data_IF_112816256917
#
_entry.id   IF_112816256917
#
_cell.length_a   1.000
_cell.length_b   1.000
_cell.length_c   1.000
_cell.angle_alpha   90.00
_cell.angle_beta   90.00
_cell.angle_gamma   90.00
#
_symmetry.space_group_name_H-M   'P 1'
#
loop_
_entity.id
_entity.type
_entity.pdbx_description
1 polymer ?
#
# COMPACT_ATOMS: atom_id res chain seq x y z
N UNK A 1 -66.17 -15.97 39.06
CA UNK A 1 -65.57 -16.11 37.61
C UNK A 1 -65.92 -14.87 36.49
N UNK A 2 -66.11 -13.62 37.01
CA UNK A 2 -66.29 -12.68 35.88
C UNK A 2 -65.48 -11.96 35.39
N UNK A 3 -64.74 -11.53 36.87
CA UNK A 3 -63.59 -10.52 37.05
C UNK A 3 -62.30 -11.36 36.47
N UNK A 4 -62.14 -12.51 36.77
CA UNK A 4 -60.87 -13.44 35.38
C UNK A 4 -60.93 -12.81 34.41
N UNK A 5 -62.21 -13.11 33.03
CA UNK A 5 -62.00 -12.79 32.14
C UNK A 5 -61.87 -11.47 31.17
N UNK A 6 -62.35 -10.72 32.03
CA UNK A 6 -61.98 -9.26 32.20
C UNK A 6 -60.59 -8.87 32.22
N UNK A 7 -59.90 -9.61 32.57
CA UNK A 7 -58.40 -9.26 32.91
C UNK A 7 -57.60 -9.90 31.95
N UNK A 8 -57.77 -11.14 31.27
CA UNK A 8 -57.57 -11.74 29.73
C UNK A 8 -57.63 -10.81 28.72
N UNK A 9 -58.83 -9.96 28.79
CA UNK A 9 -59.12 -8.84 27.95
C UNK A 9 -58.39 -7.85 27.71
N UNK A 10 -57.72 -7.56 28.66
CA UNK A 10 -56.93 -6.38 29.31
C UNK A 10 -55.54 -6.56 28.77
N UNK A 11 -54.82 -7.67 28.81
CA UNK A 11 -53.61 -8.34 29.10
C UNK A 11 -53.33 -8.55 27.31
N UNK A 12 -54.07 -9.04 26.51
CA UNK A 12 -54.56 -8.62 25.43
C UNK A 12 -54.36 -7.66 23.96
N UNK A 13 -54.62 -6.31 24.59
CA UNK A 13 -55.02 -5.18 23.87
C UNK A 13 -53.23 -4.71 24.15
N UNK A 14 -52.92 -5.05 25.11
CA UNK A 14 -51.35 -4.27 25.44
C UNK A 14 -50.27 -4.92 24.15
N UNK A 15 -50.44 -6.09 23.00
CA UNK A 15 -49.99 -6.76 22.02
C UNK A 15 -49.52 -5.92 21.00
N UNK A 16 -50.53 -4.63 21.00
CA UNK A 16 -50.89 -4.09 19.46
C UNK A 16 -50.32 -2.82 19.36
N UNK A 17 -49.11 -2.26 20.13
CA UNK A 17 -48.10 -1.61 20.81
C UNK A 17 -47.21 -2.48 19.74
N UNK A 18 -46.82 -2.29 18.54
CA UNK A 18 -45.76 -2.49 17.84
C UNK A 18 -44.60 -1.76 17.13
N UNK A 19 -43.93 -2.35 17.01
CA UNK A 19 -42.61 -1.78 16.18
C UNK A 19 -43.34 -0.46 15.19
N UNK A 20 -42.72 0.43 15.46
CA UNK A 20 -42.30 1.70 14.34
C UNK A 20 -41.60 1.51 13.51
N UNK A 21 -41.49 0.81 12.00
CA UNK A 21 -40.51 0.50 11.38
C UNK A 21 -39.86 1.94 11.40
N UNK A 22 -38.71 2.35 11.69
CA UNK A 22 -37.81 3.34 11.24
C UNK A 22 -37.51 3.20 9.72
N UNK A 23 -38.34 4.10 8.67
CA UNK A 23 -37.93 3.92 7.57
C UNK A 23 -36.70 5.21 7.51
N UNK A 24 -35.62 4.12 7.39
CA UNK A 24 -34.53 4.37 6.91
C UNK A 24 -34.31 5.45 5.91
N UNK A 25 -34.16 6.96 5.72
CA UNK A 25 -33.85 8.29 4.99
C UNK A 25 -33.39 7.43 3.84
N UNK A 26 -34.16 7.22 2.25
CA UNK A 26 -33.70 7.13 1.66
C UNK A 26 -32.73 7.75 0.70
N UNK A 27 -31.40 6.95 0.76
CA UNK A 27 -30.03 7.06 0.38
C UNK A 27 -30.01 7.69 -1.14
N UNK A 28 -30.41 9.29 -1.28
CA UNK A 28 -30.14 9.28 -2.61
C UNK A 28 -29.15 8.68 -3.25
N UNK A 29 -29.40 7.75 -4.01
CA UNK A 29 -28.49 7.17 -5.13
C UNK A 29 -27.77 7.39 -6.18
N UNK A 30 -27.39 8.54 -5.93
CA UNK A 30 -26.53 9.39 -6.97
C UNK A 30 -25.06 9.16 -6.82
N UNK A 31 -24.61 8.55 -5.84
CA UNK A 31 -23.39 8.17 -5.46
C UNK A 31 -23.20 6.40 -6.21
N UNK A 32 -22.50 6.17 -7.00
CA UNK A 32 -21.91 4.97 -8.12
C UNK A 32 -21.64 4.21 -7.04
N UNK A 33 -22.03 3.72 -6.41
CA UNK A 33 -20.92 2.48 -4.87
C UNK A 33 -20.09 1.86 -5.52
N UNK A 34 -19.93 1.55 -7.18
CA UNK A 34 -18.71 0.73 -7.40
C UNK A 34 -17.45 2.19 -7.40
N UNK A 35 -17.56 3.29 -6.84
CA UNK A 35 -16.67 4.23 -7.39
C UNK A 35 -15.93 4.68 -5.70
N UNK A 36 -16.90 4.09 -5.21
CA UNK A 36 -16.75 4.52 -3.27
C UNK A 36 -15.09 3.36 -2.94
N UNK A 37 -14.39 3.83 -2.42
CA UNK A 37 -13.16 3.28 -1.86
C UNK A 37 -13.96 2.36 -1.05
N UNK A 38 -13.52 0.92 -0.72
CA UNK A 38 -14.12 -0.17 -0.04
C UNK A 38 -13.44 0.06 1.73
N UNK A 39 -11.96 0.67 1.65
CA UNK A 39 -11.43 0.69 2.87
C UNK A 39 -10.51 1.90 2.64
N UNK A 40 -10.36 2.95 3.36
CA UNK A 40 -9.16 4.21 3.54
C UNK A 40 -8.96 3.75 5.17
N UNK A 41 -7.91 4.46 5.13
CA UNK A 41 -7.05 4.38 6.83
C UNK A 41 -5.71 5.31 6.46
N UNK A 42 -5.46 5.88 7.78
CA UNK A 42 -4.67 7.00 8.03
C UNK A 42 -3.45 6.59 8.61
N UNK A 43 -2.11 6.50 8.84
CA UNK A 43 -1.05 6.76 9.03
C UNK A 43 -1.18 5.14 9.48
N UNK A 44 -0.85 4.09 8.09
CA UNK A 44 -1.22 2.57 8.45
C UNK A 44 0.10 1.86 8.35
N UNK A 45 0.28 0.62 8.90
CA UNK A 45 1.36 -0.26 8.22
C UNK A 45 0.47 -1.13 7.54
N UNK A 46 1.54 -1.73 6.26
CA UNK A 46 0.88 -2.80 5.37
C UNK A 46 2.16 -3.90 5.35
N UNK A 47 2.06 -5.14 5.70
CA UNK A 47 3.22 -6.08 5.94
C UNK A 47 3.34 -7.42 4.52
N UNK A 48 3.92 -7.02 4.00
CA UNK A 48 4.05 -8.01 2.84
C UNK A 48 4.56 -9.15 3.57
N UNK A 49 4.04 -10.30 2.94
CA UNK A 49 5.17 -11.25 3.57
C UNK A 49 4.25 -12.67 2.54
N UNK A 50 5.71 -13.28 2.36
CA UNK A 50 5.37 -15.14 1.65
C UNK A 50 6.19 -15.79 2.54
N UNK A 51 4.95 -17.02 2.61
CA UNK A 51 5.33 -18.59 3.40
C UNK A 51 5.97 -18.11 4.89
N UNK A 52 5.25 -17.02 5.14
CA UNK A 52 5.61 -16.78 6.83
C UNK A 52 7.00 -15.93 6.98
N UNK A 53 7.14 -15.90 6.24
CA UNK A 53 8.60 -14.40 6.12
C UNK A 53 7.78 -13.39 5.41
N UNK A 54 8.50 -12.03 5.99
CA UNK A 54 8.17 -10.54 5.66
C UNK A 54 9.36 -10.55 4.90
N UNK A 55 8.85 -9.65 3.74
CA UNK A 55 9.24 -9.06 2.78
C UNK A 55 9.58 -7.99 2.39
N UNK A 56 8.68 -7.02 3.05
CA UNK A 56 8.34 -5.87 2.92
C UNK A 56 7.31 -5.01 4.19
N UNK A 57 7.58 -4.06 4.70
CA UNK A 57 7.15 -3.22 5.67
C UNK A 57 6.72 -1.91 4.97
N UNK A 58 5.38 -1.78 4.79
CA UNK A 58 5.06 -0.41 4.31
C UNK A 58 4.12 0.35 5.11
N UNK A 59 5.01 1.47 5.14
CA UNK A 59 3.84 3.06 5.33
C UNK A 59 4.05 3.78 4.79
N UNK A 60 2.38 4.59 5.30
CA UNK A 60 1.73 5.35 4.35
C UNK A 60 1.10 6.25 5.26
N UNK A 61 1.07 7.58 4.92
CA UNK A 61 0.32 8.83 5.59
C UNK A 61 -1.29 8.51 5.34
N UNK A 62 -1.40 8.01 3.86
CA UNK A 62 -2.80 7.74 3.29
C UNK A 62 -3.23 6.40 2.73
N UNK A 63 -3.81 5.76 2.57
CA UNK A 63 -4.24 4.18 2.09
C UNK A 63 -5.52 4.09 1.91
N UNK A 64 -5.64 3.69 0.65
CA UNK A 64 -7.04 3.73 -0.07
C UNK A 64 -6.88 2.13 -0.95
N UNK A 65 -8.02 1.51 -0.22
CA UNK A 65 -8.19 0.18 -0.95
C UNK A 65 -9.40 -0.25 -1.94
N UNK A 66 -8.87 -0.56 -2.97
CA UNK A 66 -10.46 -1.06 -3.87
C UNK A 66 -10.32 -2.40 -4.34
N UNK A 67 -11.54 -3.61 -3.62
CA UNK A 67 -11.53 -4.40 -4.21
C UNK A 67 -11.62 -4.15 -5.56
N UNK A 68 -12.38 -3.76 -6.24
CA UNK A 68 -12.63 -3.98 -8.01
C UNK A 68 -11.58 -3.95 -8.57
N UNK A 69 -11.18 -3.24 -8.29
CA UNK A 69 -9.52 -2.90 -8.66
C UNK A 69 -8.19 -3.89 -8.52
N UNK A 70 -8.43 -4.30 -7.28
CA UNK A 70 -7.47 -5.50 -6.52
C UNK A 70 -6.23 -4.00 -6.14
N UNK A 71 -6.07 -3.05 -6.18
CA UNK A 71 -5.24 -1.80 -5.95
C UNK A 71 -5.13 -1.61 -4.68
N UNK A 72 -4.48 -1.22 -3.68
CA UNK A 72 -4.01 -0.14 -2.90
C UNK A 72 -2.99 1.25 -3.09
N UNK A 73 -3.60 1.73 -3.58
CA UNK A 73 -3.24 3.15 -3.15
C UNK A 73 -2.87 3.89 -1.87
N UNK A 74 -1.77 4.57 -2.09
CA UNK A 74 -0.75 5.03 -1.15
C UNK A 74 -0.52 6.35 -1.37
N UNK A 75 -0.62 7.72 -0.54
CA UNK A 75 0.01 8.95 -0.71
C UNK A 75 0.20 9.48 0.64
N UNK A 76 0.66 10.98 0.80
CA UNK A 76 1.18 11.80 1.87
C UNK A 76 2.42 11.08 2.71
N UNK A 77 3.37 10.21 1.27
CA UNK A 77 4.58 9.91 1.88
C UNK A 77 4.43 8.18 2.19
N UNK A 78 5.16 7.83 1.36
CA UNK A 78 5.18 6.22 1.52
C UNK A 78 6.55 5.87 2.30
N UNK A 79 6.98 5.00 3.07
CA UNK A 79 8.47 5.00 3.32
C UNK A 79 7.78 3.26 3.29
N UNK A 80 9.05 2.22 2.61
CA UNK A 80 8.99 1.00 2.38
C UNK A 80 10.12 0.62 2.77
N UNK A 81 10.10 -0.74 3.96
CA UNK A 81 11.33 -1.01 4.69
C UNK A 81 11.64 -3.03 3.87
N UNK A 82 12.59 -2.93 3.10
CA UNK A 82 12.29 -4.40 2.64
C UNK A 82 13.65 -5.02 3.14
N UNK A 83 13.54 -6.57 3.43
CA UNK A 83 14.01 -8.07 4.15
C UNK A 83 14.52 -8.87 3.28
N UNK A 84 15.68 -9.12 3.52
CA UNK A 84 16.17 -10.68 2.89
C UNK A 84 15.47 -11.65 3.35
N UNK A 85 16.12 -13.03 3.02
CA UNK A 85 15.19 -13.76 3.48
C UNK A 85 15.46 -14.84 5.20
N UNK A 86 16.51 -13.95 4.93
CA UNK A 86 16.86 -14.08 6.42
C UNK A 86 16.62 -13.37 7.75
N UNK A 87 15.69 -12.38 7.70
CA UNK A 87 15.18 -11.03 7.99
C UNK A 87 15.74 -9.94 8.07
N UNK A 88 16.88 -10.04 7.62
CA UNK A 88 17.82 -8.60 7.65
C UNK A 88 17.07 -7.29 6.51
N UNK A 89 16.48 -5.93 7.62
CA UNK A 89 16.69 -4.92 6.36
C UNK A 89 17.77 -4.63 5.14
N UNK A 90 17.39 -4.94 4.34
CA UNK A 90 18.55 -4.73 2.92
C UNK A 90 18.40 -3.32 2.43
N UNK A 91 17.27 -2.42 2.81
CA UNK A 91 16.93 -1.34 1.95
C UNK A 91 15.91 -0.98 2.39
N UNK A 92 15.77 0.67 2.59
CA UNK A 92 14.60 1.62 2.77
C UNK A 92 14.18 2.46 1.66
N UNK A 93 12.90 2.06 1.20
CA UNK A 93 12.37 3.16 -0.28
C UNK A 93 11.21 4.12 0.34
N UNK A 94 11.76 5.40 0.18
CA UNK A 94 10.61 6.74 -0.01
C UNK A 94 10.45 7.11 -0.53
N UNK A 95 8.74 7.75 -0.79
CA UNK A 95 7.94 8.19 -2.31
C UNK A 95 6.99 8.97 -1.48
N UNK A 96 6.63 10.07 -2.33
CA UNK A 96 5.68 10.53 -2.52
C UNK A 96 4.30 9.96 -2.32
N UNK A 97 4.38 8.94 -3.25
CA UNK A 97 2.86 7.92 -3.56
C UNK A 97 3.61 6.84 -4.08
N UNK A 98 2.33 5.80 -3.95
CA UNK A 98 2.75 4.48 -4.36
C UNK A 98 1.18 3.51 -4.61
N UNK A 99 1.57 2.55 -5.71
CA UNK A 99 0.58 1.50 -5.82
C UNK A 99 1.31 0.02 -5.41
N UNK A 100 0.29 -0.69 -4.78
CA UNK A 100 0.01 -2.44 -4.60
C UNK A 100 -0.98 -2.94 -5.22
N UNK A 101 -0.44 -3.71 -6.00
CA UNK A 101 -1.32 -4.81 -7.07
C UNK A 101 -1.43 -5.93 -5.95
N UNK A 102 -2.68 -6.44 -5.55
CA UNK A 102 -2.84 -7.00 -4.25
C UNK A 102 -3.17 -8.61 -4.31
N UNK A 103 -2.47 -8.62 -6.09
CA UNK A 103 -2.43 -9.77 -6.75
C UNK A 103 -1.11 -10.57 -6.83
N UNK A 104 -0.42 -9.61 -7.48
CA UNK A 104 1.11 -9.84 -7.35
C UNK A 104 2.13 -9.75 -6.00
N UNK A 105 1.25 -8.49 -5.03
CA UNK A 105 1.81 -7.84 -4.32
C UNK A 105 3.15 -6.94 -4.94
N UNK A 106 3.10 -6.74 -6.17
CA UNK A 106 3.63 -5.77 -7.13
C UNK A 106 3.48 -4.57 -6.22
N UNK A 107 4.92 -3.55 -6.34
CA UNK A 107 4.51 -2.04 -5.96
C UNK A 107 4.94 -1.25 -6.95
N UNK A 108 4.34 -0.15 -6.98
CA UNK A 108 4.93 1.14 -7.76
C UNK A 108 5.11 2.08 -6.93
N UNK A 109 6.08 2.83 -7.07
CA UNK A 109 6.71 4.00 -5.83
C UNK A 109 6.74 5.19 -7.04
N UNK A 110 6.25 6.41 -6.80
CA UNK A 110 5.97 7.29 -7.53
C UNK A 110 6.27 8.68 -6.94
N UNK A 111 7.22 9.81 -7.94
CA UNK A 111 7.66 11.18 -6.96
C UNK A 111 8.70 10.99 -5.95
N UNK A 112 9.38 11.89 -6.45
CA UNK A 112 10.58 11.61 -5.72
C UNK A 112 11.13 10.25 -4.56
N UNK A 113 10.80 9.50 -5.86
CA UNK A 113 11.59 8.40 -5.29
C UNK A 113 13.24 8.27 -4.85
N UNK A 114 13.58 7.57 -3.57
CA UNK A 114 14.85 7.47 -3.02
C UNK A 114 14.95 6.13 -1.85
N UNK A 115 16.00 5.12 -2.92
CA UNK A 115 16.52 4.17 -2.16
C UNK A 115 17.62 4.15 -1.40
N UNK A 116 17.81 3.71 -0.13
CA UNK A 116 18.98 3.80 0.85
C UNK A 116 18.86 2.66 1.16
N UNK A 117 20.39 1.69 0.63
CA UNK A 117 20.45 0.53 0.88
C UNK A 117 21.21 0.35 2.65
N UNK A 118 21.48 -1.17 3.02
CA UNK A 118 21.95 -1.32 4.29
C UNK A 118 23.62 -0.82 4.37
N UNK A 119 24.09 -0.82 3.08
CA UNK A 119 25.70 -0.20 3.11
C UNK A 119 25.49 1.25 2.27
N UNK A 120 24.57 1.99 2.76
CA UNK A 120 24.73 3.62 2.77
C UNK A 120 24.20 3.71 0.66
N UNK A 121 24.53 3.21 0.20
CA UNK A 121 24.32 3.35 -1.33
C UNK A 121 22.68 3.86 -1.56
N UNK A 122 22.80 4.99 -2.15
CA UNK A 122 21.87 5.67 -2.41
C UNK A 122 21.16 6.20 -3.67
N UNK A 123 20.00 6.00 -4.09
CA UNK A 123 19.36 5.86 -5.36
C UNK A 123 17.92 6.65 -5.81
N UNK A 124 18.11 7.43 -6.79
CA UNK A 124 17.05 8.70 -6.83
C UNK A 124 16.34 8.75 -7.98
N UNK A 125 15.14 8.09 -7.97
CA UNK A 125 14.32 8.63 -9.61
C UNK A 125 12.88 9.13 -9.28
N UNK A 126 11.93 9.17 -10.60
CA UNK A 126 11.08 9.41 -10.54
C UNK A 126 9.83 8.31 -10.37
N UNK A 127 10.17 7.22 -10.34
CA UNK A 127 9.30 6.06 -10.44
C UNK A 127 9.75 4.95 -10.67
N UNK A 128 9.86 3.96 -9.46
CA UNK A 128 10.82 2.69 -8.98
C UNK A 128 9.47 1.48 -8.94
N UNK A 129 9.79 0.17 -9.64
CA UNK A 129 8.98 -0.95 -9.37
C UNK A 129 9.24 -2.03 -8.69
N UNK A 130 9.00 -2.19 -7.91
CA UNK A 130 9.17 -3.81 -7.35
C UNK A 130 8.34 -4.59 -7.38
N UNK A 131 9.24 -5.98 -8.42
CA UNK A 131 8.56 -7.31 -8.73
C UNK A 131 8.89 -8.32 -7.33
N UNK A 132 7.71 -8.59 -6.60
CA UNK A 132 7.92 -9.51 -5.73
C UNK A 132 7.97 -10.67 -5.94
N UNK A 133 8.00 -10.97 -6.84
CA UNK A 133 8.13 -12.73 -7.24
C UNK A 133 9.44 -12.70 -7.46
N UNK A 134 10.10 -11.72 -8.95
CA UNK A 134 11.49 -11.92 -8.74
C UNK A 134 12.39 -11.26 -7.28
N UNK A 135 12.04 -10.56 -6.83
CA UNK A 135 12.49 -9.67 -5.44
C UNK A 135 13.64 -8.96 -6.33
N UNK A 136 12.99 -8.39 -7.27
CA UNK A 136 13.98 -6.85 -8.11
C UNK A 136 13.16 -5.84 -8.44
N UNK A 137 13.95 -4.36 -8.04
CA UNK A 137 13.56 -3.49 -8.37
C UNK A 137 13.99 -3.20 -9.66
N UNK A 138 13.19 -1.96 -10.51
CA UNK A 138 13.59 -1.53 -11.56
C UNK A 138 12.73 -0.36 -12.12
N UNK A 139 13.43 0.38 -13.13
CA UNK A 139 12.54 1.31 -13.66
C UNK A 139 12.77 2.04 -15.40
N UNK A 140 12.26 2.35 -15.96
CA UNK A 140 12.72 2.63 -17.61
C UNK A 140 13.81 4.56 -17.18
N UNK A 141 12.84 4.55 -16.01
CA UNK A 141 13.10 6.20 -15.41
C UNK A 141 14.71 6.77 -15.94
N UNK A 142 15.02 8.06 -15.42
CA UNK A 142 16.50 8.35 -15.54
C UNK A 142 16.60 7.93 -13.95
N UNK A 143 17.73 7.80 -13.60
CA UNK A 143 18.35 7.05 -12.17
C UNK A 143 19.80 8.01 -12.12
N UNK A 144 20.15 8.37 -10.37
CA UNK A 144 21.19 8.35 -10.10
C UNK A 144 21.69 7.89 -9.21
N UNK A 145 22.51 7.40 -9.47
CA UNK A 145 23.02 6.22 -8.02
C UNK A 145 24.07 6.74 -7.17
N UNK A 146 24.71 6.28 -6.47
CA UNK A 146 26.09 7.06 -5.47
C UNK A 146 25.85 6.10 -4.67
N UNK A 147 27.48 5.44 -4.76
CA UNK A 147 27.87 4.61 -3.43
C UNK A 147 28.96 5.26 -2.79
N UNK A 148 30.03 4.66 -2.36
CA UNK A 148 30.87 4.95 -1.59
C UNK A 148 32.30 5.52 -2.69
N UNK A 149 32.16 4.69 -3.77
CA UNK A 149 32.96 4.48 -4.64
C UNK A 149 32.49 5.54 -5.97
N UNK A 150 31.60 5.45 -6.38
CA UNK A 150 31.47 5.61 -7.45
C UNK A 150 29.84 6.38 -7.49
N UNK A 151 29.47 7.46 -8.69
CA UNK A 151 28.51 8.21 -8.72
C UNK A 151 27.96 7.85 -9.94
N UNK A 152 26.93 7.18 -10.68
CA UNK A 152 26.62 7.00 -11.75
C UNK A 152 25.08 7.34 -12.50
N UNK A 153 24.94 7.68 -13.57
CA UNK A 153 23.59 8.09 -13.53
C UNK A 153 23.35 7.63 -15.24
N UNK A 154 22.27 7.36 -15.47
CA UNK A 154 21.52 6.69 -16.63
C UNK A 154 20.04 6.72 -16.42
N UNK A 155 19.37 6.76 -17.53
CA UNK A 155 18.44 5.86 -17.87
C UNK A 155 18.25 4.15 -17.93
N UNK A 156 16.84 3.84 -17.21
CA UNK A 156 16.76 2.19 -17.41
C UNK A 156 17.71 1.37 -15.94
N UNK A 157 16.90 0.68 -15.17
CA UNK A 157 17.87 0.84 -14.06
C UNK A 157 16.80 -0.79 -13.53
N UNK A 158 17.85 -1.88 -13.51
CA UNK A 158 17.47 -2.88 -12.33
C UNK A 158 18.32 -3.35 -11.49
N UNK A 159 17.71 -4.06 -10.44
CA UNK A 159 18.87 -4.35 -9.37
C UNK A 159 17.79 -5.72 -8.41
N UNK A 160 18.79 -5.78 -7.46
CA UNK A 160 18.28 -6.38 -6.99
C UNK A 160 17.94 -5.30 -5.14
N UNK A 161 17.28 -5.92 -4.74
CA UNK A 161 16.48 -4.99 -3.39
C UNK A 161 17.79 -4.48 -2.44
N UNK A 162 18.95 -4.80 -2.30
CA UNK A 162 20.00 -4.32 -1.64
C UNK A 162 20.90 -2.77 -2.33
N UNK A 163 20.92 -2.96 -3.70
CA UNK A 163 21.42 -2.38 -4.50
C UNK A 163 22.59 -2.78 -4.80
N UNK A 164 23.11 -3.87 -4.33
CA UNK A 164 24.84 -4.51 -4.30
C UNK A 164 24.92 -4.76 -5.97
N UNK A 165 23.82 -5.37 -6.58
CA UNK A 165 23.89 -6.27 -8.00
C UNK A 165 23.04 -5.05 -8.81
N UNK A 166 23.60 -4.17 -9.66
CA UNK A 166 22.83 -3.41 -10.44
C UNK A 166 23.09 -2.94 -11.81
N UNK A 167 22.23 -2.70 -12.73
CA UNK A 167 22.87 -2.64 -14.45
C UNK A 167 22.00 -1.14 -14.38
N UNK A 168 22.61 -0.17 -15.12
CA UNK A 168 22.32 0.75 -15.43
C UNK A 168 22.25 0.58 -17.28
N UNK A 169 21.42 0.17 -18.27
CA UNK A 169 20.87 0.35 -19.31
C UNK A 169 21.77 1.45 -19.69
N UNK A 170 21.82 2.61 -20.26
CA UNK A 170 21.99 3.72 -20.71
C UNK A 170 22.53 4.80 -20.19
N UNK A 171 23.80 4.74 -19.68
CA UNK A 171 24.79 5.14 -18.59
C UNK A 171 24.96 6.63 -19.23
N UNK A 172 24.73 7.81 -19.02
CA UNK A 172 25.20 8.94 -19.40
C UNK A 172 26.07 9.67 -18.69
N UNK A 173 26.37 9.62 -17.57
CA UNK A 173 27.41 9.76 -16.61
C UNK A 173 28.44 8.95 -15.79
N UNK A 174 29.49 9.19 -15.26
CA UNK A 174 30.37 8.19 -14.16
C UNK A 174 31.04 9.35 -13.53
N UNK A 175 31.26 9.28 -12.52
CA UNK A 175 32.32 9.75 -11.76
C UNK A 175 32.98 8.96 -10.68
N UNK A 176 34.11 9.07 -10.03
CA UNK A 176 34.54 8.34 -9.22
C UNK A 176 34.56 9.38 -7.57
N UNK A 177 34.08 9.07 -6.48
CA UNK A 177 34.12 9.57 -5.24
C UNK A 177 34.98 9.76 -4.67
N UNK A 178 36.33 11.27 -4.83
CA UNK A 178 37.10 11.13 -3.92
C UNK A 178 37.16 11.26 -2.51
#
# INVERSE_FOLDING_TARGET
MKSFRIWIFWCAALVFFGCEEKTLPSVISTVDSRTLPQQESWNSTIVVSDSGRINAIIVAGYIRMSELSRQTQMSQGVNVRFFSREGKQTSILTSDSGNVDEATNNLDARKNVVVISSDSSRMTTEQLFWDNQRQLIYTPAYVQIRSVKDKLQGHGFESDQSLKNYRIFHVTGQSQTK
#
